data_IF_286309145492
#
_entry.id   IF_286309145492
#
_cell.length_a   1.000
_cell.length_b   1.000
_cell.length_c   1.000
_cell.angle_alpha   90.00
_cell.angle_beta   90.00
_cell.angle_gamma   90.00
#
_symmetry.space_group_name_H-M   'P 1'
#
loop_
_entity.id
_entity.type
_entity.pdbx_description
1 polymer ?
#
# COMPACT_ATOMS: atom_id res chain seq x y z
N UNK A 1 -13.62 1.96 -8.65
CA UNK A 1 -12.34 1.74 -8.49
C UNK A 1 -11.52 1.37 -9.23
N UNK A 2 -11.44 0.15 -8.91
CA UNK A 2 -10.75 -1.19 -10.24
C UNK A 2 -10.87 -1.12 -11.08
N UNK A 3 -12.10 -1.04 -11.93
CA UNK A 3 -12.42 -0.71 -13.43
C UNK A 3 -11.56 0.47 -14.05
N UNK A 4 -11.18 1.83 -12.88
CA UNK A 4 -10.89 2.70 -14.01
C UNK A 4 -9.47 2.51 -13.91
N UNK A 5 -8.63 1.92 -12.46
CA UNK A 5 -7.14 1.26 -12.81
C UNK A 5 -7.00 0.40 -14.12
N UNK A 6 -7.77 -0.62 -14.32
CA UNK A 6 -7.81 -1.20 -15.52
C UNK A 6 -7.72 -0.82 -16.29
N UNK A 7 -8.80 0.38 -16.48
CA UNK A 7 -8.67 0.97 -18.03
C UNK A 7 -7.41 2.02 -18.09
N UNK A 8 -6.12 2.43 -17.01
CA UNK A 8 -5.85 3.72 -17.28
C UNK A 8 -4.11 2.33 -16.73
N UNK A 9 -3.48 1.66 -17.11
CA UNK A 9 -2.65 0.29 -17.09
C UNK A 9 -1.10 1.59 -16.08
N UNK A 10 -1.12 2.74 -16.46
CA UNK A 10 -0.06 3.65 -15.86
C UNK A 10 -0.09 3.71 -14.53
N UNK A 11 -1.57 3.36 -13.99
CA UNK A 11 -1.72 3.99 -12.89
C UNK A 11 -0.88 3.07 -11.91
N UNK A 12 -1.06 1.82 -12.20
CA UNK A 12 0.09 0.35 -11.33
C UNK A 12 1.68 0.84 -11.67
N UNK A 13 1.88 0.13 -10.60
CA UNK A 13 3.12 0.05 -9.91
C UNK A 13 3.94 -1.00 -9.87
N UNK A 14 4.99 -1.33 -9.92
CA UNK A 14 5.34 -2.94 -9.59
C UNK A 14 6.05 -3.43 -8.32
N UNK A 15 6.30 -2.25 -7.48
CA UNK A 15 6.57 -2.48 -5.90
C UNK A 15 5.94 -1.14 -4.61
N UNK A 16 5.94 -1.51 -4.11
CA UNK A 16 5.49 -0.17 -3.02
C UNK A 16 6.52 0.35 -2.63
N UNK A 17 7.46 0.24 -2.65
CA UNK A 17 8.75 1.87 -2.78
C UNK A 17 8.75 2.40 -3.80
N UNK A 18 8.57 1.94 -5.00
CA UNK A 18 8.07 2.73 -6.46
C UNK A 18 7.06 3.39 -6.70
N UNK A 19 5.91 2.85 -5.37
CA UNK A 19 4.52 3.60 -5.01
C UNK A 19 4.88 4.67 -4.43
N UNK A 20 5.41 4.58 -3.01
CA UNK A 20 5.76 5.39 -2.51
C UNK A 20 6.64 7.09 -3.05
N UNK A 21 7.66 6.94 -3.91
CA UNK A 21 8.56 7.54 -4.67
C UNK A 21 7.35 8.56 -5.38
N UNK A 22 6.63 7.49 -6.15
CA UNK A 22 5.69 7.87 -7.18
C UNK A 22 5.02 8.90 -6.34
N UNK A 23 3.83 8.85 -5.23
CA UNK A 23 3.57 9.63 -4.36
C UNK A 23 4.49 11.28 -4.13
N UNK A 24 5.29 10.86 -3.71
CA UNK A 24 6.27 12.02 -3.06
C UNK A 24 6.84 12.79 -4.68
N UNK A 25 7.21 12.32 -5.57
CA UNK A 25 7.25 12.69 -6.63
C UNK A 25 6.17 13.88 -7.39
N UNK A 26 4.60 13.21 -6.92
CA UNK A 26 4.19 13.85 -7.91
C UNK A 26 3.06 14.95 -7.65
N UNK A 27 3.67 15.87 -6.42
CA UNK A 27 3.18 16.87 -5.71
C UNK A 27 1.76 16.99 -5.65
N UNK A 28 0.95 16.04 -4.96
CA UNK A 28 -0.50 15.78 -4.59
C UNK A 28 -1.32 15.40 -5.62
N UNK A 29 -0.43 14.99 -6.87
CA UNK A 29 -1.32 14.66 -8.47
C UNK A 29 -1.80 12.66 -8.47
N UNK A 30 -1.08 12.27 -8.04
CA UNK A 30 -1.11 10.37 -7.51
C UNK A 30 -0.92 10.34 -6.21
N UNK A 31 -1.96 8.78 -5.49
CA UNK A 31 -2.56 9.23 -4.49
C UNK A 31 -2.39 7.05 -4.67
N UNK A 32 -1.85 6.80 -3.23
CA UNK A 32 -1.48 5.45 -3.06
C UNK A 32 -2.15 4.85 -2.46
N UNK A 33 -2.82 3.19 -2.95
CA UNK A 33 -3.65 2.41 -1.98
C UNK A 33 -2.61 1.28 -1.63
N UNK A 34 -2.16 1.34 -0.20
CA UNK A 34 -1.71 0.36 0.51
C UNK A 34 -1.92 0.08 1.76
N UNK A 35 -1.53 -0.74 2.43
CA UNK A 35 -1.83 -1.61 3.50
C UNK A 35 -1.61 -0.39 5.14
N UNK A 36 -2.42 -0.63 5.62
CA UNK A 36 -2.40 0.68 7.05
C UNK A 36 -1.27 0.06 7.73
N UNK A 37 -0.50 -1.20 7.59
CA UNK A 37 0.75 -0.86 9.08
C UNK A 37 2.37 -0.03 8.11
N UNK A 38 2.14 -0.47 6.62
CA UNK A 38 2.97 -0.09 6.12
C UNK A 38 2.69 1.10 5.28
N UNK A 39 1.59 1.83 5.30
CA UNK A 39 0.82 3.31 5.65
C UNK A 39 1.48 4.27 6.92
N UNK A 40 1.13 3.71 7.61
CA UNK A 40 1.75 4.20 9.26
C UNK A 40 3.21 4.49 9.70
N UNK A 41 3.94 3.00 8.99
CA UNK A 41 5.21 3.13 8.98
C UNK A 41 5.83 3.95 8.01
N UNK A 42 5.37 4.07 6.76
CA UNK A 42 6.41 5.01 6.04
C UNK A 42 5.79 6.78 6.65
N UNK A 43 4.77 7.46 6.97
CA UNK A 43 4.19 8.44 7.66
C UNK A 43 5.27 8.78 8.59
N UNK A 44 5.85 7.64 9.04
CA UNK A 44 6.18 7.97 10.67
C UNK A 44 8.40 8.16 10.22
N UNK A 45 8.51 8.28 8.96
CA UNK A 45 10.14 8.09 8.60
C UNK A 45 9.71 10.12 7.64
N UNK A 46 11.27 10.39 8.04
CA UNK A 46 11.68 11.37 7.52
C UNK A 46 11.92 11.29 6.43
N UNK A 47 11.59 11.88 5.37
CA UNK A 47 10.92 13.81 5.56
C UNK A 47 9.59 13.88 6.45
N UNK A 48 8.91 12.99 6.74
CA UNK A 48 7.45 13.48 6.93
C UNK A 48 6.56 13.82 6.10
N UNK A 49 6.78 13.42 4.73
CA UNK A 49 6.14 14.32 2.97
C UNK A 49 4.90 13.16 2.67
N UNK A 50 4.73 12.45 3.88
CA UNK A 50 3.34 11.11 3.07
C UNK A 50 2.62 11.29 4.27
N UNK A 51 1.22 11.20 4.23
CA UNK A 51 0.39 10.95 5.21
C UNK A 51 -1.30 10.25 4.97
N UNK A 52 -1.93 9.30 5.65
CA UNK A 52 -2.86 8.30 5.54
C UNK A 52 -4.38 9.63 5.84
N UNK A 53 -5.02 8.90 4.96
CA UNK A 53 -6.24 9.67 4.72
C UNK A 53 -7.45 9.41 4.95
N UNK A 54 -8.36 9.39 6.15
CA UNK A 54 -9.48 8.48 6.11
C UNK A 54 -9.37 7.27 6.77
N UNK A 55 -10.50 6.47 6.93
CA UNK A 55 -10.33 5.12 7.23
C UNK A 55 -9.96 3.83 6.25
N UNK A 56 -9.29 2.69 6.76
CA UNK A 56 -9.52 1.64 5.78
C UNK A 56 -10.38 0.91 5.51
N UNK A 57 -10.03 0.57 4.27
CA UNK A 57 -11.52 0.55 2.94
C UNK A 57 -11.88 -1.25 3.60
N UNK A 58 -11.12 -1.92 4.03
CA UNK A 58 -11.21 -3.06 4.52
C UNK A 58 -10.57 -3.47 5.84
N UNK A 59 -10.97 -4.61 6.73
CA UNK A 59 -10.21 -4.79 7.78
C UNK A 59 -10.03 -6.51 7.21
N UNK A 60 -8.50 -6.44 7.26
CA UNK A 60 -7.80 -7.42 7.23
C UNK A 60 -6.42 -7.49 7.91
N UNK A 61 -6.04 -8.68 8.08
CA UNK A 61 -4.63 -8.99 9.33
C UNK A 61 -3.20 -10.09 8.36
N UNK A 62 -2.15 -9.57 9.38
CA UNK A 62 -1.29 -10.71 8.61
C UNK A 62 -1.66 -12.02 9.51
N UNK A 63 -1.24 -13.30 8.88
CA UNK A 63 -1.05 -14.58 9.53
C UNK A 63 -0.09 -15.39 9.04
N UNK A 64 0.66 -16.17 9.85
CA UNK A 64 1.80 -17.18 9.97
C UNK A 64 0.66 -18.22 9.07
N UNK A 65 1.67 -18.76 7.66
CA UNK A 65 1.23 -19.64 7.20
C UNK A 65 1.99 -20.73 7.17
N UNK A 66 1.52 -22.44 7.78
CA UNK A 66 2.35 -23.23 7.29
C UNK A 66 1.56 -24.45 6.16
N UNK A 67 2.55 -25.11 5.82
CA UNK A 67 2.32 -25.73 4.81
C UNK A 67 0.75 -26.88 4.77
N UNK A 68 -0.38 -26.98 4.52
CA UNK A 68 -1.13 -27.82 4.69
C UNK A 68 -0.52 -29.56 5.49
N UNK A 69 -1.12 -29.78 5.85
CA UNK A 69 -0.79 -30.80 7.07
C UNK A 69 0.84 -31.08 8.02
N UNK A 70 1.00 -29.41 7.79
CA UNK A 70 2.50 -29.77 8.48
C UNK A 70 2.24 -29.93 10.33
N UNK A 71 3.53 -30.91 11.07
CA UNK A 71 3.30 -30.99 12.40
C UNK A 71 3.42 -29.48 13.04
N UNK A 72 3.85 -28.80 12.18
CA UNK A 72 4.34 -27.06 12.80
C UNK A 72 2.53 -26.82 12.83
N UNK A 73 1.31 -27.30 12.69
CA UNK A 73 0.16 -26.61 12.77
C UNK A 73 -0.56 -27.01 13.98
#
# INVERSE_FOLDING_TARGET
MYNYMTANPSVFVNDVNEGIERVKKSKGKYAFLLESPTNEYVNSREPCDTMKVGPNLNSKAFGIATAKNSPLR
#
